data_IF_190101488245
#
_entry.id   IF_190101488245
#
_cell.length_a   1.000
_cell.length_b   1.000
_cell.length_c   1.000
_cell.angle_alpha   90.00
_cell.angle_beta   90.00
_cell.angle_gamma   90.00
#
_symmetry.space_group_name_H-M   'P 1'
#
loop_
_entity.id
_entity.type
_entity.pdbx_description
1 polymer ?
#
# COMPACT_ATOMS: atom_id res chain seq x y z
N UNK A 1 -57.44 -55.30 -14.65
CA UNK A 1 -56.81 -54.69 -15.34
C UNK A 1 -56.33 -53.06 -14.05
N UNK A 2 -55.04 -53.19 -14.32
CA UNK A 2 -53.81 -52.85 -15.35
C UNK A 2 -52.77 -52.08 -14.19
N UNK A 3 -51.67 -53.13 -13.90
CA UNK A 3 -50.33 -52.80 -14.85
C UNK A 3 -49.73 -51.25 -14.19
N UNK A 4 -48.18 -51.70 -14.28
CA UNK A 4 -47.38 -50.61 -14.37
C UNK A 4 -46.66 -49.88 -13.29
N UNK A 5 -45.53 -50.51 -12.78
CA UNK A 5 -44.08 -48.79 -12.57
C UNK A 5 -43.96 -48.07 -13.43
N UNK A 6 -43.40 -46.83 -12.43
CA UNK A 6 -43.09 -45.76 -12.73
C UNK A 6 -41.85 -45.28 -12.23
N UNK A 7 -40.61 -45.69 -11.93
CA UNK A 7 -39.57 -44.80 -12.10
C UNK A 7 -39.08 -43.46 -12.04
N UNK A 8 -38.30 -42.72 -11.09
CA UNK A 8 -37.82 -41.48 -10.71
C UNK A 8 -37.89 -40.34 -11.47
N UNK A 9 -38.04 -39.33 -10.73
CA UNK A 9 -37.20 -38.13 -11.10
C UNK A 9 -36.35 -38.00 -9.45
N UNK A 10 -35.13 -38.14 -10.47
CA UNK A 10 -33.54 -37.70 -10.01
C UNK A 10 -33.98 -35.75 -9.67
N UNK A 11 -33.65 -35.67 -8.07
CA UNK A 11 -32.22 -34.78 -7.83
C UNK A 11 -31.86 -34.78 -6.35
N UNK A 12 -31.03 -35.95 -6.33
CA UNK A 12 -29.64 -35.33 -5.36
C UNK A 12 -29.50 -35.38 -4.32
N UNK A 13 -29.36 -36.61 -3.61
CA UNK A 13 -28.56 -36.93 -2.28
C UNK A 13 -26.84 -36.82 -3.02
N UNK A 14 -25.92 -36.93 -1.95
CA UNK A 14 -25.58 -35.97 -1.13
C UNK A 14 -23.87 -35.64 -1.74
N UNK A 15 -23.30 -34.23 -2.46
CA UNK A 15 -22.00 -34.30 -2.15
C UNK A 15 -21.69 -33.88 -0.54
N UNK A 16 -20.71 -35.46 -0.33
CA UNK A 16 -19.51 -35.11 0.84
C UNK A 16 -18.12 -34.57 0.26
N UNK A 17 -17.78 -33.14 0.61
CA UNK A 17 -16.79 -32.93 0.70
C UNK A 17 -16.43 -30.99 0.81
N UNK A 18 -15.38 -30.99 2.27
CA UNK A 18 -14.77 -30.00 2.67
C UNK A 18 -15.96 -28.59 3.25
N UNK A 19 -15.63 -29.17 4.27
CA UNK A 19 -16.11 -27.79 5.39
C UNK A 19 -15.55 -26.21 4.89
N UNK A 20 -16.54 -25.66 4.38
CA UNK A 20 -16.22 -24.38 4.06
C UNK A 20 -16.35 -23.78 5.59
N UNK A 21 -15.24 -23.18 6.12
CA UNK A 21 -15.94 -22.38 7.16
C UNK A 21 -16.50 -21.47 6.73
N UNK A 22 -17.21 -20.88 6.92
CA UNK A 22 -18.02 -19.59 6.37
C UNK A 22 -16.83 -18.30 7.20
N UNK A 23 -16.19 -17.45 5.89
CA UNK A 23 -15.65 -16.97 6.63
C UNK A 23 -16.65 -15.54 7.61
N UNK A 24 -16.12 -15.49 8.68
CA UNK A 24 -16.78 -14.16 9.00
C UNK A 24 -16.48 -12.94 8.20
N UNK A 25 -17.71 -12.05 7.76
CA UNK A 25 -17.30 -10.62 7.09
C UNK A 25 -16.88 -10.51 8.34
N UNK A 26 -15.26 -9.88 7.74
CA UNK A 26 -14.53 -9.01 8.29
C UNK A 26 -15.21 -7.80 8.07
N UNK A 27 -16.10 -7.60 8.61
CA UNK A 27 -16.20 -5.59 9.31
C UNK A 27 -15.01 -5.09 9.17
N UNK A 28 -14.33 -4.49 8.17
CA UNK A 28 -13.00 -3.76 7.83
C UNK A 28 -13.74 -2.75 8.99
N UNK A 29 -13.09 -2.80 10.37
CA UNK A 29 -13.08 -2.10 11.16
C UNK A 29 -12.59 -0.58 10.62
N UNK A 30 -12.74 0.80 11.01
CA UNK A 30 -12.27 1.44 10.23
C UNK A 30 -10.05 1.85 10.78
N UNK A 31 -10.55 1.47 12.07
CA UNK A 31 -9.38 1.30 12.64
C UNK A 31 -8.22 0.46 11.85
N UNK A 32 -8.27 -1.12 10.98
CA UNK A 32 -7.87 -1.50 10.35
C UNK A 32 -7.09 -1.16 9.30
N UNK A 33 -8.47 -0.59 8.78
CA UNK A 33 -8.03 0.55 7.41
C UNK A 33 -6.62 2.05 7.36
N UNK A 34 -7.00 2.42 8.89
CA UNK A 34 -5.72 3.68 8.83
C UNK A 34 -4.70 2.40 9.17
N UNK A 35 -4.57 2.07 9.79
CA UNK A 35 -2.90 0.85 10.20
C UNK A 35 -2.45 0.68 8.91
N UNK A 36 -2.71 -0.11 8.00
CA UNK A 36 -3.04 -0.90 6.88
C UNK A 36 -2.00 0.39 6.09
N UNK A 37 -2.68 1.28 6.02
CA UNK A 37 -2.57 2.70 5.65
C UNK A 37 -1.22 3.08 5.67
N UNK A 38 -1.48 3.25 7.03
CA UNK A 38 0.27 3.72 8.19
C UNK A 38 1.58 2.85 7.77
N UNK A 39 1.09 1.61 7.44
CA UNK A 39 1.77 0.71 7.37
C UNK A 39 2.42 0.87 5.73
N UNK A 40 1.80 1.30 4.96
CA UNK A 40 1.80 1.14 3.47
C UNK A 40 3.33 2.60 3.54
N UNK A 41 2.33 3.65 3.84
CA UNK A 41 3.23 4.78 3.85
C UNK A 41 4.83 4.67 4.06
N UNK A 42 4.40 3.95 5.59
CA UNK A 42 5.90 3.93 6.08
C UNK A 42 7.04 3.11 4.93
N UNK A 43 6.47 2.13 4.91
CA UNK A 43 7.20 0.57 3.48
C UNK A 43 7.62 1.82 2.54
N UNK A 44 6.85 2.43 1.96
CA UNK A 44 7.15 3.45 0.87
C UNK A 44 8.26 4.34 1.12
N UNK A 45 7.93 4.91 2.02
CA UNK A 45 9.17 6.27 2.64
C UNK A 45 10.58 5.65 3.12
N UNK A 46 10.73 4.46 3.57
CA UNK A 46 11.51 3.60 3.76
C UNK A 46 12.36 3.20 2.17
N UNK A 47 11.35 3.02 1.27
CA UNK A 47 11.84 2.44 0.13
C UNK A 47 12.47 4.10 -0.88
N UNK A 48 12.08 4.72 -0.82
CA UNK A 48 12.12 6.06 -0.80
C UNK A 48 13.47 6.74 -0.31
N UNK A 49 13.72 6.73 0.58
CA UNK A 49 15.23 6.71 1.53
C UNK A 49 15.89 6.02 1.05
N UNK A 50 16.16 4.68 0.85
CA UNK A 50 16.74 3.95 0.37
C UNK A 50 17.45 4.38 -0.94
N UNK A 51 16.80 4.70 -2.23
CA UNK A 51 16.88 5.15 -3.36
C UNK A 51 17.91 6.90 -3.05
N UNK A 52 17.02 7.11 -2.51
CA UNK A 52 17.97 8.60 -2.01
C UNK A 52 19.46 8.37 -1.32
N UNK A 53 19.90 7.56 -1.20
CA UNK A 53 21.36 7.11 -0.30
C UNK A 53 22.26 6.61 -1.29
N UNK A 54 21.33 6.82 -2.90
CA UNK A 54 22.66 6.36 -3.53
C UNK A 54 22.74 7.32 -4.96
N UNK A 55 22.33 8.60 -4.17
CA UNK A 55 22.11 9.76 -5.03
C UNK A 55 23.76 10.56 -4.36
N UNK A 56 24.42 11.14 -5.47
CA UNK A 56 25.59 11.79 -4.82
C UNK A 56 24.97 13.06 -3.44
N UNK A 57 25.71 13.00 -2.67
CA UNK A 57 25.39 13.58 -1.31
C UNK A 57 24.34 15.09 -1.29
N UNK A 58 24.98 15.39 -2.29
CA UNK A 58 24.32 17.04 -2.58
C UNK A 58 23.42 17.34 -3.38
N UNK A 59 22.69 16.37 -3.64
CA UNK A 59 20.84 15.74 -3.79
C UNK A 59 20.32 15.29 -2.80
N UNK A 60 21.04 14.40 -2.03
CA UNK A 60 20.38 13.87 -0.70
C UNK A 60 19.87 14.66 0.47
N UNK A 61 20.37 15.50 0.62
CA UNK A 61 20.73 16.88 1.27
C UNK A 61 19.73 17.78 1.29
N UNK A 62 19.31 18.02 -0.25
CA UNK A 62 18.06 18.97 -1.12
C UNK A 62 16.62 17.86 -0.64
N UNK A 63 17.12 16.84 -1.12
CA UNK A 63 15.15 16.23 -1.70
C UNK A 63 15.28 15.51 0.03
N UNK A 64 16.04 15.34 0.96
CA UNK A 64 15.72 15.16 2.63
C UNK A 64 15.13 16.60 3.26
N UNK A 65 15.44 17.65 2.60
CA UNK A 65 14.78 18.87 3.40
C UNK A 65 13.90 19.26 2.57
N UNK A 66 13.88 18.93 1.61
CA UNK A 66 12.43 19.04 0.71
C UNK A 66 10.89 18.35 0.81
N UNK A 67 11.35 16.76 1.04
CA UNK A 67 10.29 15.75 0.98
C UNK A 67 9.81 15.07 2.31
N UNK A 68 11.11 14.85 3.69
CA UNK A 68 10.53 14.73 4.48
C UNK A 68 10.64 15.77 5.91
N UNK A 69 11.03 17.11 5.49
CA UNK A 69 11.32 18.42 6.43
C UNK A 69 9.92 19.36 6.08
N UNK A 70 9.50 19.70 4.83
CA UNK A 70 8.85 20.37 4.06
C UNK A 70 8.93 21.80 4.15
N UNK A 71 10.37 21.48 4.03
CA UNK A 71 10.84 23.08 4.04
C UNK A 71 11.06 23.73 2.97
N UNK A 72 10.65 24.95 3.34
CA UNK A 72 10.77 25.63 1.67
C UNK A 72 11.89 26.10 1.06
N UNK A 73 12.43 26.49 -0.09
CA UNK A 73 13.49 26.56 -1.02
C UNK A 73 14.85 27.39 0.25
N UNK A 74 13.77 28.14 0.17
CA UNK A 74 14.54 29.56 1.06
C UNK A 74 15.45 29.02 1.92
N UNK A 75 14.27 28.31 2.86
CA UNK A 75 15.18 27.65 4.09
C UNK A 75 15.94 26.57 3.81
N UNK A 76 16.08 26.07 2.65
CA UNK A 76 17.16 24.89 2.41
C UNK A 76 18.57 25.46 1.86
N UNK A 77 18.17 26.50 1.17
CA UNK A 77 19.29 27.29 0.43
C UNK A 77 19.94 27.63 1.77
N UNK A 78 19.48 28.38 2.82
CA UNK A 78 20.16 28.86 4.03
C UNK A 78 20.56 28.01 4.68
N UNK A 79 20.06 26.89 5.16
CA UNK A 79 20.50 25.83 5.57
C UNK A 79 21.88 24.80 5.16
N UNK A 80 21.50 24.81 4.08
CA UNK A 80 22.95 24.37 3.20
C UNK A 80 24.02 25.56 2.95
N UNK A 81 23.98 26.47 2.82
CA UNK A 81 24.60 27.45 1.92
C UNK A 81 24.88 28.16 1.02
N UNK A 82 23.83 27.77 0.27
CA UNK A 82 23.22 27.61 -1.48
C UNK A 82 22.48 28.64 -1.98
N UNK A 83 22.79 28.87 -3.21
CA UNK A 83 21.57 29.82 -4.03
C UNK A 83 20.65 28.85 -3.70
N UNK A 84 19.53 29.46 -4.46
CA UNK A 84 18.13 28.89 -4.23
C UNK A 84 17.90 28.55 -5.73
N UNK A 85 18.94 28.99 -6.56
CA UNK A 85 18.84 28.41 -7.46
C UNK A 85 19.73 27.26 -7.85
N UNK A 86 20.36 26.89 -7.16
CA UNK A 86 21.22 25.59 -7.05
C UNK A 86 20.19 24.57 -6.01
N UNK A 87 19.77 24.58 -5.57
CA UNK A 87 18.60 24.14 -4.21
C UNK A 87 17.41 23.44 -5.75
N UNK A 88 17.20 24.09 -6.40
CA UNK A 88 16.02 24.11 -7.90
C UNK A 88 16.61 23.01 -9.11
N UNK A 89 18.12 23.63 -9.18
CA UNK A 89 18.57 22.70 -10.12
C UNK A 89 18.88 21.22 -9.45
N UNK A 90 18.91 21.20 -8.25
CA UNK A 90 19.04 19.70 -7.19
C UNK A 90 17.64 19.24 -7.35
N UNK A 91 16.53 19.56 -7.36
CA UNK A 91 15.26 19.07 -7.82
C UNK A 91 14.88 18.55 -8.70
N UNK A 92 14.81 19.47 -10.08
CA UNK A 92 14.78 18.95 -10.95
C UNK A 92 15.75 18.15 -11.93
#
# INVERSE_FOLDING_TARGET
MDRIFKKRKEKNKPVTSSNYIEMPQYVQSNNTIVLEQFIIERLENEELRKRIKHLPDKYQQVIMYFYFKDLPYGEIATALNISVGTVKARLH
#
